data_IF_296038314571
#
_entry.id   IF_296038314571
#
_cell.length_a   1.000
_cell.length_b   1.000
_cell.length_c   1.000
_cell.angle_alpha   90.00
_cell.angle_beta   90.00
_cell.angle_gamma   90.00
#
_symmetry.space_group_name_H-M   'P 1'
#
loop_
_entity.id
_entity.type
_entity.pdbx_description
1 polymer ?
#
# COMPACT_ATOMS: atom_id res chain seq x y z
N UNK A 1 -17.77 1.90 -5.18
CA UNK A 1 -17.00 0.37 -4.93
C UNK A 1 -16.58 0.45 -3.58
N UNK A 2 -15.12 1.36 -3.27
CA UNK A 2 -14.58 1.60 -2.17
C UNK A 2 -15.22 1.30 -0.39
N UNK A 3 -16.54 2.60 -0.18
CA UNK A 3 -17.35 2.56 0.68
C UNK A 3 -18.47 1.13 0.88
N UNK A 4 -18.45 0.40 -0.26
CA UNK A 4 -19.26 -0.59 0.13
C UNK A 4 -18.06 -1.57 0.26
N UNK A 5 -17.07 -1.62 -0.30
CA UNK A 5 -15.86 -2.91 0.39
C UNK A 5 -15.95 -2.28 1.39
N UNK A 6 -15.30 -1.17 1.90
CA UNK A 6 -15.00 -1.04 3.60
C UNK A 6 -15.88 -1.52 4.13
N UNK A 7 -17.80 -1.32 3.95
CA UNK A 7 -18.45 -1.52 4.94
C UNK A 7 -18.68 -3.23 5.28
N UNK A 8 -18.05 -3.89 4.21
CA UNK A 8 -18.20 -5.43 4.17
C UNK A 8 -16.72 -5.93 4.71
N UNK A 9 -15.52 -5.03 4.73
CA UNK A 9 -14.55 -5.66 5.02
C UNK A 9 -14.03 -4.54 5.98
N UNK A 10 -14.41 -4.28 7.26
CA UNK A 10 -13.86 -3.76 8.53
C UNK A 10 -12.50 -3.92 8.85
N UNK A 11 -11.66 -5.08 9.01
CA UNK A 11 -10.45 -5.61 9.20
C UNK A 11 -9.67 -5.26 8.30
N UNK A 12 -10.36 -4.29 7.01
CA UNK A 12 -9.13 -4.13 6.07
C UNK A 12 -7.90 -2.90 5.87
N UNK A 13 -7.14 -3.17 5.48
CA UNK A 13 -6.72 -1.65 5.00
C UNK A 13 -6.82 -1.54 3.31
N UNK A 14 -6.83 -0.79 2.65
CA UNK A 14 -6.78 0.03 0.91
C UNK A 14 -6.07 0.90 1.01
N UNK A 15 -4.95 0.27 -0.23
CA UNK A 15 -3.90 1.27 -0.87
C UNK A 15 -3.83 1.63 -2.06
N UNK A 16 -4.45 2.66 -2.65
CA UNK A 16 -4.63 2.96 -3.89
C UNK A 16 -3.40 4.29 -4.61
N UNK A 17 -3.01 3.29 -5.59
CA UNK A 17 -1.81 3.94 -6.19
C UNK A 17 -2.20 4.41 -7.07
N UNK A 18 -2.25 5.59 -7.93
CA UNK A 18 -1.77 6.03 -8.74
C UNK A 18 -1.02 6.66 -9.92
N UNK A 19 -0.78 6.65 -11.08
CA UNK A 19 0.50 7.24 -11.70
C UNK A 19 0.65 5.76 -11.90
N UNK A 20 0.56 4.43 -12.27
CA UNK A 20 1.07 3.28 -11.47
C UNK A 20 2.19 2.80 -12.35
N UNK A 21 2.14 3.71 -13.93
CA UNK A 21 3.23 3.27 -15.11
C UNK A 21 4.40 3.93 -14.78
N UNK A 22 4.66 5.08 -13.98
CA UNK A 22 5.76 5.83 -14.06
C UNK A 22 6.49 4.93 -12.79
N UNK A 23 6.38 4.29 -11.96
CA UNK A 23 6.94 3.34 -11.32
C UNK A 23 8.17 2.24 -12.27
N UNK A 24 7.70 1.87 -13.27
CA UNK A 24 8.17 1.08 -14.51
C UNK A 24 8.94 1.98 -15.40
N UNK A 25 8.50 3.41 -15.67
CA UNK A 25 9.20 4.49 -16.83
C UNK A 25 10.34 4.74 -15.50
N UNK A 26 10.51 5.56 -14.39
CA UNK A 26 11.67 5.82 -14.08
C UNK A 26 12.43 4.89 -12.93
N UNK A 27 11.92 3.61 -13.30
CA UNK A 27 12.46 2.45 -12.34
C UNK A 27 12.62 2.41 -10.80
N UNK A 28 11.51 2.86 -10.57
CA UNK A 28 10.96 3.20 -9.10
C UNK A 28 10.79 1.31 -8.73
N UNK A 29 11.49 1.00 -7.24
CA UNK A 29 11.60 -0.31 -7.12
C UNK A 29 10.26 -0.65 -6.10
N UNK A 30 9.66 0.34 -5.83
CA UNK A 30 8.79 0.10 -4.87
C UNK A 30 7.66 1.94 -4.46
N UNK A 31 6.90 1.07 -3.46
CA UNK A 31 5.61 2.38 -2.66
C UNK A 31 5.76 1.73 -1.59
N UNK A 32 5.64 2.73 -0.67
CA UNK A 32 4.75 2.52 0.90
C UNK A 32 3.70 2.89 0.93
N UNK A 33 2.97 2.67 1.69
CA UNK A 33 1.29 3.20 2.58
C UNK A 33 2.11 4.29 3.80
N UNK A 34 1.07 4.88 4.09
CA UNK A 34 1.29 5.04 5.56
C UNK A 34 1.38 3.89 6.72
N UNK A 35 1.67 4.73 7.76
CA UNK A 35 1.13 3.53 8.76
C UNK A 35 -0.19 3.71 8.84
N UNK A 36 -0.37 2.46 9.38
CA UNK A 36 -1.62 2.23 9.46
C UNK A 36 -2.14 1.34 11.22
N UNK A 37 -3.07 1.47 11.68
CA UNK A 37 -3.83 0.38 12.80
C UNK A 37 -4.47 -0.45 12.65
N UNK A 38 -4.30 -1.94 12.81
CA UNK A 38 -5.49 -2.50 12.17
C UNK A 38 -4.98 -3.80 12.70
N UNK A 39 -6.15 -4.63 13.92
CA UNK A 39 -6.04 -5.40 14.65
C UNK A 39 -5.24 -5.07 15.85
N UNK A 40 -5.03 -4.08 16.18
CA UNK A 40 -4.07 -3.28 17.87
C UNK A 40 -2.56 -3.31 17.34
N UNK A 41 -2.31 -3.47 16.09
CA UNK A 41 -0.88 -3.50 15.63
C UNK A 41 -0.66 -2.58 14.79
N UNK A 42 0.32 -1.65 14.71
CA UNK A 42 0.47 -1.02 13.75
C UNK A 42 1.65 -1.30 12.19
N UNK A 43 1.00 -1.25 10.74
CA UNK A 43 1.34 -1.69 9.85
C UNK A 43 1.66 -0.83 8.76
N UNK A 44 2.79 -1.33 7.82
CA UNK A 44 2.92 -0.66 6.50
C UNK A 44 3.05 -1.77 5.53
N UNK A 45 1.92 -1.01 4.51
CA UNK A 45 2.41 -2.42 3.20
C UNK A 45 3.40 -1.66 1.79
N UNK A 46 4.11 -2.19 1.64
CA UNK A 46 5.29 -2.47 0.96
C UNK A 46 5.16 -2.86 -0.25
N UNK A 47 4.79 -2.10 -1.63
CA UNK A 47 4.06 -2.36 -2.90
C UNK A 47 5.30 -2.51 -3.78
N UNK A 48 5.70 -3.37 -4.68
CA UNK A 48 6.62 -3.02 -5.88
C UNK A 48 5.74 -3.54 -7.05
N UNK A 49 5.57 -2.37 -7.34
CA UNK A 49 5.27 -2.26 -8.95
C UNK A 49 5.34 -3.08 -10.26
N UNK A 50 6.88 -3.34 -10.10
CA UNK A 50 7.43 -4.19 -11.12
C UNK A 50 8.04 -5.18 -10.66
N UNK A 51 7.40 -5.91 -9.20
CA UNK A 51 7.94 -7.05 -8.69
C UNK A 51 9.42 -6.72 -8.27
N UNK A 52 9.56 -7.72 -6.91
CA UNK A 52 10.95 -7.77 -6.37
C UNK A 52 12.04 -8.98 -7.23
N UNK A 53 13.29 -8.97 -6.95
CA UNK A 53 13.94 -10.13 -7.52
C UNK A 53 13.40 -10.52 -8.21
N UNK A 54 13.08 -12.41 -8.21
CA UNK A 54 12.93 -13.27 -9.03
C UNK A 54 11.39 -12.95 -9.72
N UNK A 55 10.59 -12.16 -9.44
CA UNK A 55 9.67 -11.64 -9.95
C UNK A 55 9.75 -10.01 -10.89
N UNK A 56 10.88 -9.50 -10.73
CA UNK A 56 11.08 -8.38 -11.37
C UNK A 56 10.41 -8.10 -12.89
N UNK A 57 9.72 -7.38 -13.51
CA UNK A 57 9.46 -7.44 -14.68
C UNK A 57 8.11 -8.19 -15.18
N UNK A 58 7.29 -8.69 -14.07
CA UNK A 58 6.81 -10.04 -14.56
C UNK A 58 4.91 -9.90 -13.36
N UNK A 59 5.31 -9.58 -12.25
CA UNK A 59 4.71 -9.85 -10.90
C UNK A 59 4.41 -8.41 -10.58
N UNK A 60 4.03 -7.67 -9.39
CA UNK A 60 3.62 -7.17 -8.56
C UNK A 60 3.83 -8.16 -7.68
N UNK A 61 4.45 -7.54 -6.59
CA UNK A 61 4.87 -7.88 -5.09
C UNK A 61 4.45 -7.07 -3.86
N UNK A 62 3.66 -7.72 -2.86
CA UNK A 62 2.90 -6.88 -1.61
C UNK A 62 3.46 -7.57 -0.85
N UNK A 63 3.90 -6.65 0.23
CA UNK A 63 4.18 -7.58 1.78
C UNK A 63 3.58 -6.21 2.77
N UNK A 64 3.52 -6.79 3.60
CA UNK A 64 2.99 -6.29 4.90
C UNK A 64 3.82 -6.27 6.04
N UNK A 65 4.11 -5.31 6.36
CA UNK A 65 5.82 -4.88 7.26
C UNK A 65 4.86 -4.57 8.90
N UNK A 66 5.30 -4.98 9.92
CA UNK A 66 5.04 -4.96 11.13
C UNK A 66 6.17 -3.41 11.46
N UNK A 67 5.39 -2.66 12.57
CA UNK A 67 6.56 -0.90 12.81
C UNK A 67 6.67 -1.35 14.36
N UNK A 68 6.05 -2.45 14.74
CA UNK A 68 7.09 -3.50 16.23
C UNK A 68 7.07 -4.39 16.72
N UNK A 69 7.19 -4.86 17.73
CA UNK A 69 7.04 -6.32 17.94
C UNK A 69 5.75 -7.06 17.34
N UNK A 70 5.12 -8.27 17.11
CA UNK A 70 4.03 -8.89 17.24
C UNK A 70 3.98 -9.94 18.11
N UNK A 71 3.42 -10.16 19.01
CA UNK A 71 3.11 -11.06 20.00
C UNK A 71 1.97 -12.18 20.05
N UNK A 72 1.45 -11.68 18.91
CA UNK A 72 0.23 -12.75 18.24
C UNK A 72 0.28 -13.43 16.82
N UNK A 73 -0.34 -14.81 16.81
CA UNK A 73 0.12 -15.02 15.70
C UNK A 73 -1.49 -14.14 14.87
N UNK A 74 -1.38 -13.89 13.74
CA UNK A 74 -2.16 -12.93 12.77
C UNK A 74 -2.41 -13.38 11.56
N UNK A 75 -3.99 -13.87 11.18
CA UNK A 75 -4.25 -14.57 9.77
C UNK A 75 -4.27 -13.16 9.18
N UNK A 76 -3.70 -13.23 8.10
CA UNK A 76 -4.00 -12.26 7.22
C UNK A 76 -4.30 -12.34 5.56
N UNK A 77 -4.85 -11.71 4.52
CA UNK A 77 -5.24 -11.79 3.19
C UNK A 77 -4.29 -10.79 2.46
N UNK A 78 -3.31 -10.49 1.51
CA UNK A 78 -2.68 -9.62 0.68
C UNK A 78 -3.69 -9.59 -0.47
N UNK A 79 -4.09 -8.67 -1.12
CA UNK A 79 -5.17 -8.30 -2.21
C UNK A 79 -4.93 -7.25 -3.67
N UNK A 80 -5.56 -7.88 -4.63
CA UNK A 80 -5.67 -6.88 -5.45
C UNK A 80 -7.07 -6.82 -5.96
N UNK A 81 -7.26 -5.43 -6.09
CA UNK A 81 -9.16 -5.25 -6.17
C UNK A 81 -9.23 -5.12 -7.25
N UNK A 82 -10.39 -5.68 -8.60
CA UNK A 82 -10.60 -5.51 -9.97
C UNK A 82 -11.66 -4.27 -9.82
N UNK A 83 -11.40 -3.13 -10.24
CA UNK A 83 -12.05 -1.70 -10.87
C UNK A 83 -13.34 -2.28 -11.76
N UNK A 84 -13.34 -2.99 -12.57
CA UNK A 84 -14.28 -3.79 -13.42
C UNK A 84 -15.70 -4.15 -12.37
N UNK A 85 -15.05 -5.75 -11.82
CA UNK A 85 -15.99 -6.40 -11.50
C UNK A 85 -16.16 -5.97 -9.54
N UNK A 86 -16.94 -7.05 -9.11
CA UNK A 86 -16.77 -7.42 -7.43
C UNK A 86 -15.70 -8.57 -7.32
N UNK A 87 -14.80 -8.46 -7.53
CA UNK A 87 -13.63 -9.66 -7.30
C UNK A 87 -12.34 -9.24 -7.30
N UNK A 88 -11.46 -10.07 -6.45
CA UNK A 88 -9.92 -9.60 -6.30
C UNK A 88 -9.19 -10.43 -6.46
N UNK A 89 -7.59 -10.61 -6.87
CA UNK A 89 -6.79 -11.39 -6.26
C UNK A 89 -6.66 -11.15 -5.64
N UNK A 90 -6.42 -12.43 -4.88
CA UNK A 90 -5.82 -13.19 -3.72
C UNK A 90 -4.53 -13.76 -3.06
N UNK A 91 -3.60 -13.50 -1.98
CA UNK A 91 -2.48 -14.19 -1.46
C UNK A 91 -2.59 -15.56 -1.55
N UNK A 92 -4.23 -15.79 -0.58
CA UNK A 92 -4.87 -17.03 0.40
C UNK A 92 -4.63 -16.26 1.47
N UNK A 93 -4.84 -17.22 2.47
CA UNK A 93 -4.99 -16.80 3.73
C UNK A 93 -3.40 -17.32 4.31
N UNK A 94 -3.01 -16.48 5.25
CA UNK A 94 -1.20 -16.00 5.61
C UNK A 94 -1.40 -16.22 7.14
N UNK A 95 -0.37 -16.89 7.64
CA UNK A 95 0.13 -16.27 9.12
C UNK A 95 1.37 -15.64 9.25
N UNK A 96 0.76 -14.52 9.75
CA UNK A 96 1.79 -13.26 10.62
C UNK A 96 2.20 -13.88 11.85
N UNK A 97 3.26 -14.69 11.87
CA UNK A 97 3.44 -15.41 13.19
C UNK A 97 4.18 -14.27 14.15
N UNK A 98 4.69 -14.88 15.19
CA UNK A 98 5.26 -13.72 16.72
C UNK A 98 6.51 -13.36 16.67
N UNK A 99 6.80 -12.12 16.53
CA UNK A 99 8.20 -11.32 16.06
C UNK A 99 8.53 -10.48 17.37
N UNK A 100 9.62 -10.30 17.56
CA UNK A 100 10.31 -9.25 18.95
C UNK A 100 10.69 -8.26 18.43
N UNK A 101 10.53 -8.34 16.83
CA UNK A 101 11.33 -7.45 16.27
C UNK A 101 10.24 -6.66 15.07
N UNK A 102 10.59 -5.94 14.20
CA UNK A 102 9.67 -5.46 13.21
C UNK A 102 10.17 -6.14 11.73
N UNK A 103 9.29 -6.89 11.78
CA UNK A 103 9.58 -7.99 10.09
C UNK A 103 8.62 -7.71 8.79
N UNK A 104 8.98 -8.31 7.85
CA UNK A 104 7.89 -8.34 6.82
C UNK A 104 7.40 -9.95 6.50
N UNK A 105 6.41 -9.77 5.98
CA UNK A 105 5.77 -11.23 5.06
C UNK A 105 5.31 -11.03 3.84
N UNK A 106 4.88 -11.62 2.89
CA UNK A 106 4.34 -11.20 1.62
C UNK A 106 4.65 -12.13 0.88
N UNK A 107 3.66 -11.80 -0.26
CA UNK A 107 3.58 -12.61 -1.82
C UNK A 107 4.65 -12.07 -3.01
N UNK A 108 5.57 -12.36 -3.45
CA UNK A 108 6.66 -11.68 -4.72
C UNK A 108 6.21 -12.08 -5.64
N UNK A 109 4.89 -12.95 -5.73
CA UNK A 109 4.36 -13.47 -7.41
C UNK A 109 2.53 -12.82 -6.67
N UNK A 110 1.78 -12.03 -6.50
CA UNK A 110 0.62 -11.67 -6.30
C UNK A 110 -0.16 -11.68 -7.43
N UNK A 111 -0.07 -10.60 -8.17
CA UNK A 111 -0.65 -10.89 -9.71
C UNK A 111 0.43 -10.35 -11.03
N UNK A 112 0.05 -11.28 -12.01
CA UNK A 112 0.91 -10.86 -13.07
C UNK A 112 0.64 -9.57 -13.34
N UNK A 113 1.74 -8.89 -14.25
CA UNK A 113 1.59 -7.73 -15.03
C UNK A 113 0.83 -7.88 -16.19
N UNK A 114 0.39 -9.00 -16.57
CA UNK A 114 -0.43 -8.90 -17.65
C UNK A 114 -1.92 -9.49 -17.38
N UNK A 115 -2.16 -9.74 -16.46
CA UNK A 115 -3.83 -10.11 -15.49
C UNK A 115 -4.05 -8.96 -14.94
N UNK A 116 -2.77 -7.91 -14.38
CA UNK A 116 -2.85 -6.95 -13.81
C UNK A 116 -3.87 -5.81 -15.25
N UNK A 117 -3.10 -5.84 -16.17
CA UNK A 117 -3.79 -4.93 -16.95
C UNK A 117 -4.62 -5.55 -18.14
N UNK A 118 -4.80 -6.78 -17.94
CA UNK A 118 -5.95 -7.41 -19.20
C UNK A 118 -7.45 -7.43 -17.99
N UNK A 119 -7.62 -7.85 -16.97
CA UNK A 119 -8.63 -8.41 -15.54
C UNK A 119 -8.63 -7.25 -14.85
N UNK A 120 -8.30 -5.97 -14.93
CA UNK A 120 -9.21 -4.61 -14.83
C UNK A 120 -8.64 -4.33 -13.31
N UNK A 121 -7.84 -4.96 -13.20
CA UNK A 121 -6.98 -4.27 -11.63
C UNK A 121 -5.93 -3.14 -11.90
N UNK A 122 -5.60 -2.94 -13.07
CA UNK A 122 -5.20 -1.32 -13.33
C UNK A 122 -5.91 -0.68 -14.62
N UNK A 123 -6.83 0.43 -14.15
CA UNK A 123 -7.84 1.06 -14.38
C UNK A 123 -7.51 2.40 -14.53
N UNK A 124 -7.42 2.97 -15.47
CA UNK A 124 -6.88 4.85 -15.72
C UNK A 124 -5.82 5.27 -14.95
N UNK A 125 -4.63 4.10 -15.30
CA UNK A 125 -3.67 4.23 -14.62
C UNK A 125 -3.48 3.98 -13.09
N UNK A 126 -4.33 3.58 -12.06
CA UNK A 126 -4.63 3.51 -11.14
C UNK A 126 -4.89 1.95 -10.86
N UNK A 127 -4.05 1.22 -9.88
CA UNK A 127 -4.42 -0.17 -8.74
C UNK A 127 -4.39 0.29 -7.45
N UNK A 128 -5.19 -0.82 -7.26
CA UNK A 128 -6.41 -0.23 -5.76
C UNK A 128 -5.30 -1.82 -4.94
N UNK A 129 -4.89 -2.01 -4.06
CA UNK A 129 -4.14 -3.65 -3.39
C UNK A 129 -4.65 -3.12 -1.63
N UNK A 130 -4.56 -4.41 -1.04
CA UNK A 130 -4.42 -3.97 0.13
C UNK A 130 -4.28 -5.34 0.81
N UNK A 131 -4.61 -5.34 2.51
CA UNK A 131 -4.26 -6.62 3.18
C UNK A 131 -5.62 -6.19 3.91
N UNK A 132 -6.51 -7.81 4.73
CA UNK A 132 -6.98 -8.25 5.36
C UNK A 132 -7.20 -8.53 6.21
N UNK A 133 -6.94 -8.58 7.61
CA UNK A 133 -6.77 -9.59 8.65
C UNK A 133 -8.35 -10.22 9.30
N UNK A 134 -7.67 -11.52 9.97
CA UNK A 134 -8.80 -12.31 9.97
C UNK A 134 -8.83 -12.90 11.55
N UNK A 135 -10.02 -12.72 12.11
CA UNK A 135 -9.85 -13.17 13.70
C UNK A 135 -9.76 -12.25 14.76
N UNK A 136 -9.75 -10.90 14.16
CA UNK A 136 -9.12 -9.75 14.77
C UNK A 136 -10.65 -8.98 15.62
N UNK A 137 -11.79 -9.31 15.76
CA UNK A 137 -12.76 -8.80 16.25
C UNK A 137 -13.22 -8.51 17.54
N UNK A 138 -13.67 -7.74 18.18
CA UNK A 138 -13.96 -6.42 17.54
C UNK A 138 -12.77 -5.88 17.35
N UNK A 139 -12.39 -4.97 15.95
CA UNK A 139 -11.48 -4.03 15.97
C UNK A 139 -11.91 -2.75 15.36
N UNK A 140 -11.28 -1.99 15.53
CA UNK A 140 -11.76 -0.24 14.87
C UNK A 140 -11.36 -0.74 13.24
N UNK A 141 -12.61 0.32 12.62
CA UNK A 141 -12.71 -0.04 11.10
C UNK A 141 -10.97 0.30 10.41
N UNK A 142 -10.44 -0.45 9.83
CA UNK A 142 -9.05 0.01 9.08
C UNK A 142 -9.67 0.98 8.13
N UNK A 143 -8.45 1.10 7.75
CA UNK A 143 -7.92 2.74 6.89
C UNK A 143 -8.21 2.30 5.17
N UNK A 144 -8.71 3.46 4.78
CA UNK A 144 -8.05 3.78 2.63
C UNK A 144 -7.54 5.12 2.61
N UNK A 145 -6.44 4.47 1.68
CA UNK A 145 -5.47 5.70 1.66
C UNK A 145 -4.99 5.65 -0.04
N UNK A 146 -4.85 6.68 -0.66
CA UNK A 146 -4.29 7.01 -1.90
C UNK A 146 -2.76 7.48 -1.90
N UNK A 147 -2.00 7.08 -3.16
CA UNK A 147 -0.74 8.03 -3.34
C UNK A 147 -0.61 7.92 -4.92
N UNK A 148 -0.14 9.29 -5.37
CA UNK A 148 -0.23 9.45 -6.63
C UNK A 148 1.54 9.66 -6.43
N UNK A 149 1.64 9.45 -8.07
CA UNK A 149 3.25 10.03 -8.59
C UNK A 149 3.08 10.89 -9.11
N UNK A 150 3.45 12.53 -9.19
CA UNK A 150 3.25 13.82 -10.03
C UNK A 150 4.17 13.33 -11.39
N UNK A 151 4.50 13.18 -12.06
CA UNK A 151 4.82 13.44 -13.46
C UNK A 151 4.97 15.09 -13.59
N UNK A 152 5.91 15.54 -13.74
CA UNK A 152 6.03 17.10 -14.22
C UNK A 152 5.23 18.53 -13.81
N UNK A 153 4.94 18.47 -12.05
CA UNK A 153 4.08 19.55 -11.67
C UNK A 153 4.18 21.03 -12.72
N UNK A 154 2.96 21.54 -11.91
CA UNK A 154 2.50 22.67 -12.83
C UNK A 154 3.20 23.82 -11.98
N UNK A 155 3.72 24.47 -12.73
CA UNK A 155 4.89 25.34 -12.47
C UNK A 155 6.38 25.13 -11.81
N UNK A 156 6.62 23.97 -11.76
CA UNK A 156 7.86 23.37 -10.79
C UNK A 156 7.69 23.13 -9.24
N UNK A 157 6.01 23.66 -9.19
CA UNK A 157 5.80 24.17 -7.61
C UNK A 157 5.11 22.29 -6.93
N UNK A 158 6.25 21.86 -6.52
CA UNK A 158 5.63 20.54 -5.30
C UNK A 158 4.56 21.07 -4.16
N UNK A 159 3.12 21.11 -4.43
CA UNK A 159 2.25 21.35 -3.25
C UNK A 159 2.38 20.41 -1.93
N UNK A 160 2.88 20.22 -0.78
CA UNK A 160 2.75 19.23 0.33
C UNK A 160 1.39 19.45 0.72
N UNK A 161 0.32 18.61 0.71
CA UNK A 161 -0.88 18.75 1.67
C UNK A 161 -0.70 18.10 2.87
N UNK A 162 -0.70 18.82 3.81
CA UNK A 162 -0.51 18.49 4.92
C UNK A 162 -2.22 18.24 5.89
N UNK A 163 -2.49 17.03 5.54
CA UNK A 163 -4.03 16.55 6.56
C UNK A 163 -3.18 16.38 7.95
N UNK A 164 -5.03 16.95 8.82
CA UNK A 164 -4.48 17.02 9.89
C UNK A 164 -3.89 17.87 10.94
N UNK A 165 -3.37 19.33 10.55
CA UNK A 165 -2.20 19.90 10.98
C UNK A 165 -2.48 19.90 12.53
N UNK A 166 -3.70 20.20 13.01
CA UNK A 166 -3.72 20.10 14.76
C UNK A 166 -3.29 18.53 15.50
N UNK A 167 -2.97 17.76 14.69
CA UNK A 167 -2.30 16.72 15.03
C UNK A 167 -0.70 16.49 15.78
N UNK A 168 -0.06 18.10 14.94
CA UNK A 168 1.43 18.16 14.98
C UNK A 168 2.31 18.66 16.15
N UNK A 169 3.11 18.29 16.91
CA UNK A 169 3.24 18.94 18.10
C UNK A 169 4.28 19.74 17.71
N UNK A 170 3.82 21.36 18.69
CA UNK A 170 4.33 22.38 17.59
C UNK A 170 5.72 22.61 18.22
N UNK A 171 6.60 21.60 19.28
CA UNK A 171 8.14 21.79 19.68
C UNK A 171 8.94 21.08 18.51
N UNK A 172 8.30 20.19 17.73
CA UNK A 172 9.09 19.36 16.95
C UNK A 172 9.40 19.78 15.72
N UNK A 173 10.16 20.18 14.61
CA UNK A 173 11.00 20.21 13.76
C UNK A 173 9.94 19.24 12.61
N UNK A 174 9.36 19.80 11.83
CA UNK A 174 8.48 18.17 10.70
C UNK A 174 9.02 19.08 9.21
N UNK A 175 9.27 17.80 8.65
CA UNK A 175 9.90 18.23 6.91
C UNK A 175 8.68 16.91 6.45
N UNK A 176 8.65 17.77 4.91
CA UNK A 176 8.52 17.50 4.03
C UNK A 176 8.77 16.12 3.88
N UNK A 177 8.14 15.39 2.58
CA UNK A 177 9.00 14.16 2.03
C UNK A 177 10.09 14.75 0.66
N UNK A 178 11.07 13.72 1.08
CA UNK A 178 11.81 14.13 0.05
C UNK A 178 11.95 14.02 -1.48
N UNK A 179 11.63 15.41 -2.45
CA UNK A 179 11.01 15.52 -3.33
C UNK A 179 12.23 15.81 -4.49
N UNK A 180 12.15 15.56 -5.68
CA UNK A 180 13.22 16.33 -6.42
C UNK A 180 13.02 16.97 -7.88
N UNK A 181 13.71 18.46 -7.71
CA UNK A 181 13.38 18.97 -8.54
C UNK A 181 14.47 18.98 -10.13
N UNK A 182 14.38 18.81 -11.29
CA UNK A 182 15.53 18.57 -12.13
C UNK A 182 16.73 17.47 -11.78
N UNK A 183 17.80 17.45 -11.51
CA UNK A 183 18.30 16.24 -11.25
C UNK A 183 19.01 16.45 -9.44
N UNK A 184 18.36 17.03 -8.76
CA UNK A 184 18.65 17.45 -7.22
C UNK A 184 17.48 16.89 -6.67
N UNK A 185 17.66 16.41 -5.60
CA UNK A 185 16.66 15.67 -4.10
C UNK A 185 17.03 16.94 -3.29
N UNK A 186 15.97 17.45 -2.90
CA UNK A 186 15.45 18.10 -1.73
C UNK A 186 15.01 16.92 -0.80
#
# INVERSE_FOLDING_TARGET
>A
MVRVFKSRHRTSHLFKIDNFSLFKKYQLEKVNSSVFDLGGHKWTLCVFPNGRKNASGHYVSIFLMSQASVNVKIEYELFVVSQLEQKWESSGHREFGIYPKPTGKGNPKLISLVDLERNGYLIGDSCMCGVKLHGIEPAESGTAECFSLIENPLNHKVTWMITRFSSFEPEKAHHSHEFVVGNRKW
#
